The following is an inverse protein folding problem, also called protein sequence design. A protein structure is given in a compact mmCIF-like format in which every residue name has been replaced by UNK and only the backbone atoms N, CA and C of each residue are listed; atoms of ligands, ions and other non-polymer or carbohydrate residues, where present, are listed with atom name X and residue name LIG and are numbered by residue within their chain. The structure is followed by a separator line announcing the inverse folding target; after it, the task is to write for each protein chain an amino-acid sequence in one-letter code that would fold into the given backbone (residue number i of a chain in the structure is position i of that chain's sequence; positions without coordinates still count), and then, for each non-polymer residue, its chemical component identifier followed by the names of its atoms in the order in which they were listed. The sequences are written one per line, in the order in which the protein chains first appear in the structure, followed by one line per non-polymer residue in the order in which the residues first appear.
data_IF_445964983126
#
_entry.id   IF_445964983126
#
_cell.length_a   1.000
_cell.length_b   1.000
_cell.length_c   1.000
_cell.angle_alpha   90.00
_cell.angle_beta   90.00
_cell.angle_gamma   90.00
#
_symmetry.space_group_name_H-M   'P 1'
#
loop_
_entity.id
_entity.type
_entity.pdbx_description
1 polymer ?
#
# COMPACT_ATOMS: atom_id res chain seq x y z
N UNK A 1 40.23 -47.31 -44.08
CA UNK A 1 39.20 -47.58 -45.17
C UNK A 1 38.63 -45.97 -44.34
N UNK A 2 38.76 -45.12 -44.91
CA UNK A 2 37.67 -43.61 -44.97
C UNK A 2 36.85 -43.94 -46.25
N UNK A 3 35.70 -43.52 -45.74
CA UNK A 3 34.27 -42.64 -46.67
C UNK A 3 33.30 -42.63 -45.91
N UNK A 4 32.55 -41.81 -45.72
CA UNK A 4 32.40 -40.84 -46.88
C UNK A 4 31.66 -39.79 -45.98
N UNK A 5 31.73 -38.08 -45.64
CA UNK A 5 30.62 -37.10 -46.60
C UNK A 5 29.54 -37.08 -46.23
N UNK A 6 29.07 -35.76 -46.23
CA UNK A 6 29.54 -34.30 -46.56
C UNK A 6 28.41 -33.35 -46.45
N UNK A 7 28.55 -32.10 -46.14
CA UNK A 7 27.15 -31.15 -45.90
C UNK A 7 27.95 -30.17 -45.14
N UNK A 8 28.08 -28.87 -45.75
CA UNK A 8 28.56 -27.82 -45.40
C UNK A 8 26.87 -27.01 -45.81
N UNK A 9 26.57 -25.76 -45.38
CA UNK A 9 27.00 -24.51 -44.57
C UNK A 9 26.25 -23.39 -43.66
N UNK A 10 26.77 -22.52 -42.93
CA UNK A 10 25.91 -21.98 -42.41
C UNK A 10 26.32 -21.37 -40.82
N UNK A 11 26.83 -20.31 -40.49
CA UNK A 11 26.96 -19.87 -39.04
C UNK A 11 27.91 -20.61 -37.89
N UNK A 12 29.78 -20.58 -38.02
CA UNK A 12 30.23 -20.65 -37.08
C UNK A 12 29.94 -19.71 -35.50
N UNK A 13 29.55 -20.47 -34.65
CA UNK A 13 29.71 -20.10 -33.36
C UNK A 13 31.17 -19.69 -32.62
N UNK A 14 31.59 -18.73 -32.51
CA UNK A 14 32.64 -18.24 -31.84
C UNK A 14 32.68 -18.54 -30.51
N UNK A 15 33.29 -19.53 -29.93
CA UNK A 15 32.94 -19.97 -28.38
C UNK A 15 34.69 -19.02 -28.22
N UNK A 16 34.41 -18.10 -27.27
CA UNK A 16 35.36 -17.14 -26.31
C UNK A 16 35.44 -17.37 -24.97
N UNK A 17 36.16 -17.82 -23.89
CA UNK A 17 36.07 -18.24 -22.75
C UNK A 17 35.16 -16.84 -22.01
N UNK A 18 34.22 -16.66 -21.38
CA UNK A 18 34.20 -15.74 -19.93
C UNK A 18 35.09 -15.89 -19.15
N UNK A 19 36.16 -14.93 -19.61
CA UNK A 19 36.74 -14.71 -17.82
C UNK A 19 37.68 -13.20 -18.24
N UNK A 20 37.15 -12.29 -18.56
CA UNK A 20 37.70 -11.03 -18.68
C UNK A 20 37.35 -10.04 -16.92
N UNK A 21 37.93 -10.04 -16.15
CA UNK A 21 37.71 -9.18 -15.35
C UNK A 21 37.12 -7.56 -15.68
N UNK A 22 36.32 -7.30 -15.94
CA UNK A 22 35.41 -5.74 -16.18
C UNK A 22 35.84 -4.87 -15.20
N UNK A 23 36.91 -4.54 -15.15
CA UNK A 23 37.05 -3.71 -13.99
C UNK A 23 35.93 -2.39 -14.01
N UNK A 24 35.27 -2.28 -12.71
CA UNK A 24 34.34 -1.39 -12.52
C UNK A 24 35.01 0.04 -12.46
N UNK A 25 35.10 0.41 -13.10
CA UNK A 25 34.89 2.40 -13.90
C UNK A 25 33.82 2.50 -12.64
N UNK A 26 34.10 3.21 -11.75
CA UNK A 26 33.14 4.11 -10.45
C UNK A 26 32.99 4.96 -11.43
N UNK A 27 31.62 5.14 -11.76
CA UNK A 27 30.79 6.53 -12.39
C UNK A 27 30.93 7.37 -11.40
N UNK A 28 31.54 8.77 -10.83
CA UNK A 28 31.37 9.59 -10.48
C UNK A 28 30.29 9.72 -9.59
N UNK A 29 30.22 9.96 -8.30
CA UNK A 29 29.16 10.52 -7.58
C UNK A 29 28.33 11.51 -8.31
N UNK A 30 27.52 11.48 -8.82
CA UNK A 30 26.68 12.60 -8.96
C UNK A 30 26.47 13.74 -8.08
N UNK A 31 27.09 14.80 -8.09
CA UNK A 31 27.00 15.95 -7.20
C UNK A 31 25.65 15.76 -7.03
N UNK A 32 25.16 15.79 -5.88
CA UNK A 32 23.73 16.39 -4.91
C UNK A 32 23.41 17.72 -5.50
N UNK A 33 22.09 18.24 -5.71
CA UNK A 33 21.62 19.15 -6.64
C UNK A 33 21.73 20.24 -5.27
N UNK A 34 21.98 21.89 -5.29
CA UNK A 34 22.22 22.85 -4.44
C UNK A 34 20.76 22.46 -3.36
N UNK A 35 19.56 22.48 -3.81
CA UNK A 35 18.93 22.47 -2.54
C UNK A 35 19.07 21.11 -1.43
N UNK A 36 19.41 20.24 -2.16
CA UNK A 36 19.95 19.42 -1.10
C UNK A 36 21.00 18.94 -0.54
N UNK A 37 22.12 19.73 -0.77
CA UNK A 37 23.32 20.07 -0.19
C UNK A 37 23.11 21.16 1.58
N UNK A 38 22.15 21.77 1.45
CA UNK A 38 21.95 22.63 2.27
C UNK A 38 20.65 21.95 3.00
N UNK A 39 20.12 20.85 3.00
CA UNK A 39 19.55 19.72 3.86
C UNK A 39 20.23 19.47 5.12
N UNK A 40 19.17 20.10 6.12
CA UNK A 40 19.87 19.32 7.22
C UNK A 40 18.84 18.95 8.48
N UNK A 41 19.04 17.58 8.88
CA UNK A 41 17.61 16.42 9.02
C UNK A 41 17.43 17.23 10.78
N UNK A 42 18.33 17.88 11.20
CA UNK A 42 18.39 18.16 12.42
C UNK A 42 17.32 19.47 12.74
N UNK A 43 16.81 20.16 11.76
CA UNK A 43 16.06 21.43 11.64
C UNK A 43 14.96 21.41 10.73
N UNK A 44 13.65 21.77 10.76
CA UNK A 44 12.83 22.19 10.13
C UNK A 44 13.02 22.55 8.72
N UNK A 45 12.92 21.67 7.57
CA UNK A 45 13.29 22.27 6.25
C UNK A 45 11.87 22.97 5.97
N UNK A 46 12.16 24.32 5.58
CA UNK A 46 11.29 25.11 5.16
C UNK A 46 11.49 24.43 3.56
N UNK A 47 10.17 24.40 3.16
CA UNK A 47 9.32 23.60 1.51
C UNK A 47 9.53 24.67 0.27
N UNK A 48 10.98 24.80 -0.15
CA UNK A 48 11.00 26.23 -0.95
C UNK A 48 10.34 25.54 -2.56
N UNK A 49 9.94 26.42 -3.21
CA UNK A 49 9.83 26.55 -5.02
C UNK A 49 11.06 25.44 -5.41
N UNK A 50 12.36 25.82 -5.28
CA UNK A 50 13.11 24.67 -5.79
C UNK A 50 13.18 23.13 -5.79
N UNK A 51 12.86 22.89 -3.92
CA UNK A 51 12.91 21.92 -3.47
C UNK A 51 11.60 20.83 -4.26
N UNK A 52 10.45 21.88 -4.23
CA UNK A 52 9.27 21.15 -4.96
C UNK A 52 9.96 20.64 -6.49
N UNK A 53 10.09 21.64 -7.06
CA UNK A 53 10.81 21.14 -8.59
C UNK A 53 11.75 20.46 -8.56
N UNK A 54 12.71 20.10 -8.13
CA UNK A 54 13.67 19.23 -7.88
C UNK A 54 12.70 17.86 -7.66
N UNK A 55 11.75 17.75 -6.54
CA UNK A 55 11.35 17.08 -6.52
C UNK A 55 10.55 15.99 -7.73
N UNK A 56 9.79 16.89 -8.11
CA UNK A 56 9.14 16.65 -9.20
C UNK A 56 9.85 15.91 -10.53
N UNK A 57 11.25 16.20 -11.15
CA UNK A 57 11.74 15.87 -11.57
C UNK A 57 12.88 15.02 -11.63
N UNK A 58 13.21 14.74 -10.26
CA UNK A 58 13.93 13.66 -9.95
C UNK A 58 13.78 12.62 -8.59
N UNK A 59 12.75 13.39 -7.31
CA UNK A 59 12.67 12.71 -6.68
C UNK A 59 13.36 13.11 -5.32
N UNK A 60 13.59 12.15 -4.23
CA UNK A 60 14.36 12.58 -2.90
C UNK A 60 15.33 11.99 -3.65
N UNK A 61 16.34 11.96 -3.33
CA UNK A 61 17.92 11.44 -3.19
C UNK A 61 17.22 9.88 -2.40
N UNK A 62 17.66 8.69 -2.69
CA UNK A 62 17.76 7.85 -1.66
C UNK A 62 17.75 7.70 -0.47
N UNK A 63 19.57 8.39 -0.16
CA UNK A 63 20.17 8.40 1.17
C UNK A 63 19.84 9.45 1.72
N UNK A 64 19.29 10.54 1.13
CA UNK A 64 18.52 11.35 2.17
C UNK A 64 16.61 11.02 2.50
N UNK A 65 16.04 10.09 1.58
CA UNK A 65 14.51 10.49 2.02
C UNK A 65 13.83 9.87 3.27
N UNK A 66 14.83 9.29 4.44
CA UNK A 66 14.10 8.71 5.29
C UNK A 66 14.04 10.22 6.06
N UNK A 67 15.36 10.98 6.23
CA UNK A 67 15.41 12.06 7.42
C UNK A 67 14.79 12.84 6.62
N UNK A 68 14.47 13.35 5.59
CA UNK A 68 13.66 14.02 4.26
C UNK A 68 12.25 13.91 5.21
N UNK A 69 11.66 12.39 4.96
CA UNK A 69 10.17 11.99 5.31
C UNK A 69 9.85 12.64 6.86
N UNK A 70 10.77 12.22 7.85
CA UNK A 70 10.50 12.38 8.84
C UNK A 70 10.53 13.70 9.13
N UNK A 71 11.29 15.02 8.50
CA UNK A 71 11.55 16.18 8.83
C UNK A 71 10.02 16.38 8.26
N UNK A 72 10.27 16.68 6.74
CA UNK A 72 9.34 17.51 5.65
C UNK A 72 7.86 16.88 5.86
N UNK A 73 6.96 15.59 6.51
CA UNK A 73 6.05 14.78 7.11
C UNK A 73 5.50 15.85 7.98
N UNK A 74 6.34 15.98 9.11
CA UNK A 74 6.09 16.82 10.50
C UNK A 74 6.17 15.41 11.53
N UNK A 75 6.79 14.03 11.13
CA UNK A 75 7.25 12.71 12.19
C UNK A 75 7.84 13.53 13.34
N UNK A 76 8.84 14.20 13.28
CA UNK A 76 9.82 14.66 14.35
C UNK A 76 8.97 15.46 14.60
N UNK A 77 7.63 16.30 14.71
CA UNK A 77 7.32 17.07 15.78
C UNK A 77 6.40 16.15 16.69
N UNK A 78 5.74 15.06 15.83
CA UNK A 78 4.94 13.99 16.59
C UNK A 78 5.90 12.69 17.57
N UNK A 79 6.87 12.45 17.08
CA UNK A 79 7.97 11.77 17.93
C UNK A 79 8.49 12.43 19.09
N UNK A 80 8.94 14.32 19.41
CA UNK A 80 9.71 14.92 20.32
C UNK A 80 8.01 15.19 21.11
N UNK A 81 6.59 15.35 20.50
CA UNK A 81 5.61 15.77 21.45
C UNK A 81 5.60 14.48 22.61
N UNK A 82 5.51 13.21 22.20
CA UNK A 82 5.54 12.15 22.76
C UNK A 82 6.20 11.65 23.65
N UNK A 83 5.91 10.93 25.02
CA UNK A 83 6.49 10.50 26.01
C UNK A 83 7.35 10.01 25.22
N UNK A 84 8.89 9.69 26.01
CA UNK A 84 10.16 8.67 25.80
C UNK A 84 9.38 7.15 26.25
N UNK A 85 9.34 6.59 25.11
CA UNK A 85 9.53 5.06 25.14
C UNK A 85 7.82 4.70 24.68
N UNK A 86 7.13 5.59 24.08
CA UNK A 86 5.61 5.33 23.52
C UNK A 86 5.95 4.37 22.43
N UNK A 87 6.47 4.53 21.73
CA UNK A 87 6.57 3.86 20.23
C UNK A 87 6.52 2.08 21.02
N UNK A 88 7.74 1.88 22.13
CA UNK A 88 7.72 0.55 22.44
C UNK A 88 6.55 0.13 23.37
N UNK A 89 6.19 0.90 24.07
CA UNK A 89 4.73 0.75 24.72
C UNK A 89 3.52 0.45 23.96
N UNK A 90 3.38 1.14 22.41
CA UNK A 90 2.17 0.60 22.01
C UNK A 90 2.45 -0.67 21.38
N UNK A 91 3.55 -0.89 20.76
CA UNK A 91 4.18 -2.14 20.07
C UNK A 91 4.76 -3.24 20.59
N UNK A 92 4.18 -3.22 22.27
CA UNK A 92 4.48 -4.23 23.13
C UNK A 92 3.02 -4.64 23.41
N UNK A 93 1.94 -3.95 23.27
CA UNK A 93 0.18 -4.31 23.45
C UNK A 93 -0.16 -4.71 22.21
N UNK A 94 -1.07 -5.60 22.76
CA UNK A 94 -2.60 -6.35 21.59
C UNK A 94 -3.61 -6.39 22.82
N UNK A 95 -3.66 -5.59 23.49
CA UNK A 95 -4.62 -6.14 25.10
C UNK A 95 -6.05 -5.70 24.14
N UNK A 96 -5.94 -4.29 23.32
CA UNK A 96 -7.01 -3.91 22.75
C UNK A 96 -7.51 -4.30 21.61
N UNK A 97 -6.45 -5.34 20.72
CA UNK A 97 -7.33 -5.58 19.42
C UNK A 97 -8.00 -7.14 19.27
N UNK A 98 -8.82 -7.22 18.63
CA UNK A 98 -9.65 -9.13 18.60
C UNK A 98 -8.65 -9.83 17.86
N UNK A 99 -8.69 -11.24 18.03
CA UNK A 99 -8.28 -12.26 17.28
C UNK A 99 -8.46 -11.77 16.03
N UNK A 100 -9.61 -11.97 15.31
CA UNK A 100 -10.20 -11.30 14.16
C UNK A 100 -8.50 -10.12 13.69
N UNK A 101 -8.57 -9.32 13.80
CA UNK A 101 -8.09 -7.94 13.72
C UNK A 101 -6.21 -8.77 13.95
N UNK A 102 -5.58 -9.42 14.43
CA UNK A 102 -4.54 -9.83 14.45
C UNK A 102 -4.31 -11.06 13.21
N UNK A 103 -5.41 -11.72 12.94
CA UNK A 103 -5.57 -12.56 11.80
C UNK A 103 -5.12 -11.72 10.60
N UNK A 104 -6.03 -10.75 10.26
CA UNK A 104 -5.89 -9.88 9.16
C UNK A 104 -4.85 -8.75 9.40
N UNK A 105 -4.15 -8.85 10.30
CA UNK A 105 -2.87 -8.28 10.31
C UNK A 105 -1.80 -9.07 9.80
N UNK A 106 -1.63 -10.13 10.31
CA UNK A 106 -0.79 -11.11 9.71
C UNK A 106 -0.82 -11.82 8.41
N UNK A 107 -2.23 -11.51 7.49
CA UNK A 107 -2.79 -11.93 6.40
C UNK A 107 -2.22 -10.45 5.65
N UNK A 108 -2.08 -9.78 5.73
CA UNK A 108 -1.68 -8.14 4.89
C UNK A 108 -0.19 -8.09 5.28
N UNK A 109 0.29 -8.65 6.01
CA UNK A 109 1.75 -8.62 6.34
C UNK A 109 1.93 -9.57 5.76
N UNK A 110 1.67 -11.00 5.49
CA UNK A 110 2.59 -11.34 4.54
C UNK A 110 2.08 -11.48 2.62
N UNK A 111 1.24 -10.43 2.64
CA UNK A 111 1.01 -9.84 1.09
C UNK A 111 2.25 -8.89 1.39
N UNK A 112 2.07 -7.86 1.64
CA UNK A 112 3.11 -6.79 1.77
C UNK A 112 4.40 -7.47 1.62
N UNK A 113 4.99 -8.37 2.91
CA UNK A 113 6.53 -9.33 2.13
C UNK A 113 6.79 -9.29 0.62
N UNK A 114 5.13 -10.19 0.33
CA UNK A 114 5.61 -10.78 -1.12
C UNK A 114 5.92 -9.34 -1.89
N UNK A 115 5.10 -7.98 -1.68
CA UNK A 115 5.29 -7.29 -2.51
C UNK A 115 6.67 -6.48 -2.83
N UNK A 116 6.92 -6.38 -1.32
CA UNK A 116 8.72 -5.64 -1.13
C UNK A 116 9.96 -6.56 -1.03
N UNK A 117 9.76 -8.01 -1.77
CA UNK A 117 10.30 -9.34 -1.36
C UNK A 117 11.98 -8.77 -2.13
N UNK A 118 12.12 -8.05 -3.32
CA UNK A 118 12.68 -8.05 -4.44
C UNK A 118 13.31 -6.55 -4.02
N UNK A 119 12.84 -5.70 -3.06
CA UNK A 119 13.37 -4.52 -2.90
C UNK A 119 14.12 -4.40 -1.22
N UNK A 120 14.29 -5.33 -0.76
CA UNK A 120 15.19 -5.37 0.42
C UNK A 120 14.73 -6.77 1.10
N UNK A 121 16.19 -7.05 1.46
CA UNK A 121 16.21 -8.30 2.38
C UNK A 121 15.49 -8.72 3.33
N UNK A 122 15.07 -7.31 3.87
CA UNK A 122 14.57 -7.22 5.53
C UNK A 122 13.03 -8.33 5.20
N UNK A 123 12.18 -8.19 4.18
CA UNK A 123 10.86 -8.69 4.38
C UNK A 123 11.32 -10.25 4.41
N UNK A 124 12.13 -10.85 3.74
CA UNK A 124 12.91 -12.25 3.81
C UNK A 124 13.00 -13.05 5.02
N UNK A 125 13.21 -12.02 5.60
CA UNK A 125 13.49 -12.51 7.20
C UNK A 125 12.41 -12.56 8.62
N UNK A 126 12.78 -13.51 9.24
CA UNK A 126 11.46 -12.89 10.66
C UNK A 126 11.58 -11.59 11.58
N UNK A 127 12.78 -11.29 11.67
CA UNK A 127 12.74 -9.55 11.91
C UNK A 127 11.96 -8.44 11.19
N UNK A 128 12.20 -8.65 10.26
CA UNK A 128 11.57 -7.76 9.11
C UNK A 128 10.18 -7.91 9.43
N UNK A 129 9.42 -9.22 9.34
CA UNK A 129 8.01 -8.88 9.56
C UNK A 129 7.71 -8.88 11.15
N UNK A 130 8.51 -9.21 11.92
CA UNK A 130 8.12 -8.62 13.23
C UNK A 130 8.19 -6.94 13.69
N UNK A 131 9.32 -6.53 12.76
CA UNK A 131 9.44 -4.56 12.79
C UNK A 131 8.03 -4.57 12.30
N UNK A 132 7.43 -4.88 10.61
CA UNK A 132 6.22 -4.86 10.94
C UNK A 132 4.87 -5.04 11.22
N UNK A 133 4.94 -6.24 12.06
CA UNK A 133 3.84 -6.20 13.22
C UNK A 133 4.12 -5.15 14.07
N UNK A 134 5.18 -4.75 14.73
CA UNK A 134 5.45 -3.96 15.94
C UNK A 134 5.03 -2.53 15.24
N UNK A 135 5.02 -1.98 14.02
CA UNK A 135 4.55 -0.87 13.30
C UNK A 135 3.43 -0.63 13.35
N UNK A 136 2.69 -1.83 13.08
CA UNK A 136 1.10 -2.13 12.85
C UNK A 136 0.33 -2.18 14.01
N UNK A 137 0.74 -3.16 15.29
CA UNK A 137 0.30 -2.45 16.15
C UNK A 137 0.74 -1.33 16.93
N UNK A 138 1.80 -1.03 16.64
CA UNK A 138 1.62 0.29 17.30
C UNK A 138 0.71 1.69 17.06
N UNK A 139 0.45 1.52 15.39
CA UNK A 139 -0.46 2.22 15.01
C UNK A 139 -1.68 2.05 15.08
N UNK A 140 -2.53 0.65 15.10
CA UNK A 140 -3.81 0.48 15.71
C UNK A 140 -4.12 0.87 17.30
N UNK A 141 -2.64 0.64 18.34
CA UNK A 141 -3.02 1.14 19.72
C UNK A 141 -3.15 2.69 20.30
N UNK A 142 -2.48 3.24 19.10
CA UNK A 142 -2.30 5.10 19.54
C UNK A 142 -3.80 5.53 19.33
N UNK A 143 -4.47 4.93 18.17
CA UNK A 143 -5.76 5.44 17.94
C UNK A 143 -6.93 4.94 18.65
N UNK A 144 -6.36 4.15 19.63
CA UNK A 144 -7.48 3.47 20.44
C UNK A 144 -8.51 3.24 19.56
N UNK A 145 -8.09 2.25 19.03
CA UNK A 145 -9.09 0.67 18.01
C UNK A 145 -10.76 1.40 18.40
N UNK A 146 -11.38 1.76 19.00
CA UNK A 146 -12.75 2.41 18.41
C UNK A 146 -12.85 3.17 17.79
N UNK A 147 -12.22 3.67 16.58
CA UNK A 147 -12.65 5.12 15.84
C UNK A 147 -12.81 4.34 14.37
N UNK A 148 -11.97 3.15 13.79
CA UNK A 148 -11.60 2.60 12.55
C UNK A 148 -11.40 1.87 12.27
N UNK A 149 -10.95 0.54 13.31
CA UNK A 149 -10.82 -1.24 12.99
C UNK A 149 -9.27 -1.14 11.78
N UNK A 150 -8.40 -2.13 11.86
CA UNK A 150 -8.04 -2.60 11.05
C UNK A 150 -8.39 -2.28 8.97
N UNK A 151 -7.64 -2.20 8.40
CA UNK A 151 -7.88 -2.16 7.35
C UNK A 151 -6.71 -2.68 6.45
N UNK A 152 -7.13 -3.28 5.24
CA UNK A 152 -6.20 -3.98 4.87
C UNK A 152 -5.29 -3.43 3.79
N UNK A 153 -4.04 -3.70 3.40
CA UNK A 153 -3.05 -2.59 3.33
C UNK A 153 -2.90 -1.61 3.78
N UNK A 154 -2.66 -1.57 4.83
CA UNK A 154 -2.06 -0.54 6.01
C UNK A 154 -0.94 -1.10 6.00
N UNK A 155 -0.62 -2.64 6.18
CA UNK A 155 0.91 -3.30 5.78
C UNK A 155 1.59 -3.02 4.86
N UNK A 156 1.05 -2.90 3.69
CA UNK A 156 1.81 -2.63 2.66
C UNK A 156 2.48 -0.86 2.67
N UNK A 157 1.90 -0.01 2.91
CA UNK A 157 2.14 1.26 3.32
C UNK A 157 3.30 1.45 4.62
N UNK A 158 3.40 0.85 5.68
CA UNK A 158 4.05 0.40 7.04
C UNK A 158 5.55 -0.28 6.07
N UNK A 159 5.31 -1.29 5.47
CA UNK A 159 6.18 -2.04 4.72
C UNK A 159 6.85 -0.97 3.68
N UNK A 160 6.09 -0.64 3.20
CA UNK A 160 6.99 0.21 1.99
C UNK A 160 8.05 1.76 2.73
N UNK A 161 7.40 1.83 4.03
CA UNK A 161 8.02 3.27 5.07
C UNK A 161 9.01 2.21 5.44
N UNK A 162 9.33 1.10 6.10
CA UNK A 162 10.28 0.65 6.48
C UNK A 162 11.50 -0.35 5.17
N UNK A 163 11.18 -0.33 3.85
CA UNK A 163 12.27 -0.22 2.97
C UNK A 163 13.13 1.03 2.91
N UNK A 164 12.50 2.64 3.25
CA UNK A 164 13.16 3.49 3.21
C UNK A 164 13.93 3.67 4.65
N UNK A 165 13.42 3.64 5.54
CA UNK A 165 13.88 3.93 6.88
C UNK A 165 14.80 2.82 7.64
N UNK A 166 14.76 1.63 6.89
CA UNK A 166 15.58 0.16 7.73
C UNK A 166 14.72 -0.28 8.72
N UNK A 167 15.19 -1.02 9.42
CA UNK A 167 14.79 -1.80 10.51
C UNK A 167 15.40 -0.89 11.62
N UNK A 168 16.64 -0.94 11.46
CA UNK A 168 17.35 0.22 12.62
C UNK A 168 16.69 1.91 12.76
N UNK A 169 15.75 2.70 11.89
CA UNK A 169 15.02 3.04 12.45
C UNK A 169 13.60 3.04 11.90
N UNK A 170 13.12 2.20 12.84
CA UNK A 170 11.90 1.31 13.02
C UNK A 170 10.84 2.54 13.72
N UNK A 171 11.37 3.23 14.88
CA UNK A 171 10.35 3.68 15.45
C UNK A 171 10.37 5.30 14.24
N UNK A 172 11.21 5.97 13.99
CA UNK A 172 10.71 6.87 12.86
C UNK A 172 10.07 6.79 11.28
N UNK A 173 9.82 5.38 11.35
CA UNK A 173 9.47 4.86 10.27
C UNK A 173 7.98 5.03 10.89
N UNK A 174 7.47 4.25 12.09
CA UNK A 174 6.01 4.53 12.25
C UNK A 174 5.90 6.03 12.61
N UNK A 175 6.11 7.14 13.32
CA UNK A 175 5.87 8.21 13.79
C UNK A 175 5.93 8.69 12.36
N UNK A 176 6.68 8.96 10.63
CA UNK A 176 6.12 8.80 9.81
C UNK A 176 4.74 8.26 9.25
N UNK A 177 5.02 7.42 9.42
CA UNK A 177 3.54 6.57 8.64
C UNK A 177 2.34 7.58 9.30
N UNK A 178 2.47 7.39 10.90
CA UNK A 178 1.49 8.56 10.88
C UNK A 178 1.40 9.96 10.48
N UNK A 179 2.31 10.55 10.72
CA UNK A 179 2.47 11.94 9.84
C UNK A 179 1.59 11.49 8.14
N UNK A 180 2.14 10.32 7.56
CA UNK A 180 2.23 10.57 6.49
C UNK A 180 0.60 10.44 5.71
N UNK A 181 0.13 9.66 6.53
CA UNK A 181 -1.39 9.49 6.48
C UNK A 181 -2.03 10.27 7.01
N UNK A 182 -2.28 10.92 8.11
CA UNK A 182 -2.66 12.31 8.67
C UNK A 182 -2.47 13.41 8.03
N UNK A 183 -1.09 13.62 7.66
CA UNK A 183 -1.11 15.05 7.50
C UNK A 183 -0.79 15.26 6.37
N UNK A 184 -0.69 14.33 5.66
CA UNK A 184 -0.21 14.31 4.74
C UNK A 184 -0.74 14.12 2.96
N UNK A 185 -1.59 12.80 3.26
CA UNK A 185 -2.95 12.25 3.11
C UNK A 185 -4.18 12.37 2.90
N UNK A 186 -4.69 12.67 4.02
CA UNK A 186 -5.50 12.55 4.86
C UNK A 186 -5.61 14.27 5.73
N UNK A 187 -5.19 15.29 6.28
CA UNK A 187 -5.50 16.20 6.66
C UNK A 187 -7.14 16.72 7.33
N UNK A 188 -7.62 16.35 6.34
CA UNK A 188 -9.38 16.71 6.74
C UNK A 188 -9.89 15.68 7.83
N UNK A 189 -9.44 14.66 7.57
CA UNK A 189 -9.40 13.46 8.26
C UNK A 189 -9.49 13.02 10.02
N UNK A 190 -8.75 14.04 10.83
CA UNK A 190 -8.60 14.16 12.09
C UNK A 190 -7.65 12.94 12.76
N UNK A 191 -7.51 11.99 12.11
CA UNK A 191 -6.97 10.41 12.28
C UNK A 191 -7.68 9.60 11.55
N UNK A 192 -9.07 9.66 11.15
CA UNK A 192 -9.70 8.49 10.49
C UNK A 192 -9.36 8.46 9.53
N UNK A 193 -8.20 7.50 9.17
CA UNK A 193 -7.51 7.31 7.65
C UNK A 193 -8.41 6.52 6.86
N UNK A 194 -9.09 5.30 7.04
CA UNK A 194 -9.94 5.10 6.03
C UNK A 194 -11.56 5.60 5.84
N UNK A 195 -12.02 6.56 5.74
CA UNK A 195 -12.55 8.10 5.96
C UNK A 195 -12.36 8.52 4.87
N UNK A 196 -11.00 9.22 5.51
CA UNK A 196 -10.65 9.88 4.61
C UNK A 196 -9.82 9.67 3.13
N UNK A 197 -9.91 8.35 2.99
CA UNK A 197 -9.57 7.83 1.62
C UNK A 197 -10.19 7.84 1.23
N UNK A 198 -11.91 7.13 1.88
CA UNK A 198 -13.32 7.12 0.81
C UNK A 198 -13.54 8.48 0.16
N UNK A 199 -13.34 9.75 1.17
CA UNK A 199 -13.35 11.42 0.85
C UNK A 199 -13.00 11.50 -0.50
N UNK A 200 -11.48 10.75 -0.36
CA UNK A 200 -11.04 11.52 -1.65
C UNK A 200 -11.49 10.71 -2.79
N UNK A 201 -11.48 9.34 -2.85
CA UNK A 201 -12.17 8.66 -3.79
C UNK A 201 -13.83 9.52 -4.66
N UNK A 202 -14.63 9.83 -3.47
CA UNK A 202 -15.62 10.80 -3.98
C UNK A 202 -15.28 12.18 -4.63
N UNK A 203 -14.07 12.83 -3.64
CA UNK A 203 -13.69 14.25 -4.53
C UNK A 203 -13.43 13.79 -6.18
N UNK A 204 -12.38 12.41 -5.93
CA UNK A 204 -11.73 11.91 -7.44
C UNK A 204 -12.96 12.14 -8.26
N UNK A 205 -13.91 11.30 -7.86
CA UNK A 205 -15.37 10.87 -8.78
C UNK A 205 -15.97 12.59 -9.28
N UNK A 206 -16.02 13.24 -8.51
CA UNK A 206 -16.23 14.83 -9.03
C UNK A 206 -15.68 15.56 -9.79
N UNK A 207 -14.46 15.35 -9.02
CA UNK A 207 -13.54 15.78 -10.52
C UNK A 207 -13.59 15.48 -11.74
N UNK A 208 -13.88 13.95 -12.03
CA UNK A 208 -13.65 13.02 -13.14
C UNK A 208 -14.97 14.13 -14.21
N UNK A 209 -16.22 13.89 -12.92
CA UNK A 209 -17.31 14.35 -13.56
C UNK A 209 -17.39 15.65 -14.32
N UNK A 210 -16.47 16.53 -13.51
CA UNK A 210 -16.16 18.20 -14.02
C UNK A 210 -14.59 18.46 -15.27
N UNK A 211 -14.04 17.50 -15.38
CA UNK A 211 -12.88 17.39 -16.40
C UNK A 211 -13.46 16.24 -17.67
N UNK A 212 -13.84 15.31 -17.23
CA UNK A 212 -14.36 14.18 -18.30
C UNK A 212 -15.69 13.56 -17.94
N UNK A 213 -16.52 14.56 -18.72
CA UNK A 213 -18.27 14.30 -18.41
C UNK A 213 -18.19 12.81 -19.33
N UNK A 214 -17.93 12.76 -19.98
CA UNK A 214 -18.20 11.69 -21.17
C UNK A 214 -17.87 10.13 -20.68
N UNK A 215 -16.82 10.29 -19.87
CA UNK A 215 -16.01 9.46 -19.38
C UNK A 215 -16.36 8.68 -17.63
N UNK A 216 -17.00 9.80 -16.96
CA UNK A 216 -17.75 9.72 -15.86
C UNK A 216 -19.29 8.89 -16.46
N UNK A 217 -19.83 9.24 -17.26
CA UNK A 217 -20.94 8.66 -17.90
C UNK A 217 -20.82 7.31 -18.52
N UNK A 218 -19.55 7.08 -18.76
CA UNK A 218 -19.64 5.57 -19.08
C UNK A 218 -19.11 4.88 -18.34
N UNK A 219 -18.62 5.12 -16.96
CA UNK A 219 -18.28 4.19 -15.75
C UNK A 219 -19.25 4.26 -15.05
N UNK A 220 -20.01 5.00 -15.02
CA UNK A 220 -21.55 4.80 -14.33
C UNK A 220 -22.44 4.01 -14.92
N UNK A 221 -22.12 3.39 -15.98
CA UNK A 221 -23.16 2.68 -16.31
C UNK A 221 -22.41 1.01 -16.34
N UNK A 222 -21.51 1.24 -16.05
CA UNK A 222 -21.09 -0.20 -15.47
C UNK A 222 -21.08 -0.19 -14.14
N UNK A 223 -21.29 0.14 -13.18
CA UNK A 223 -21.64 0.12 -12.04
C UNK A 223 -22.18 1.60 -11.38
N UNK A 224 -22.91 1.48 -10.18
CA UNK A 224 -23.30 3.16 -9.54
C UNK A 224 -22.24 3.46 -8.83
N UNK A 225 -21.34 3.00 -8.31
CA UNK A 225 -20.05 3.42 -7.29
C UNK A 225 -18.80 3.14 -8.21
N UNK A 226 -18.46 3.30 -9.54
CA UNK A 226 -17.31 3.01 -9.82
C UNK A 226 -15.94 2.93 -9.44
N UNK A 227 -15.44 4.31 -8.79
CA UNK A 227 -14.52 4.80 -8.20
C UNK A 227 -13.76 4.03 -7.21
N UNK A 228 -15.46 3.83 -6.51
CA UNK A 228 -14.77 3.22 -4.99
C UNK A 228 -14.10 1.90 -5.84
N UNK A 229 -14.88 1.02 -6.32
CA UNK A 229 -14.17 0.12 -6.64
C UNK A 229 -12.74 -0.14 -7.76
N UNK A 230 -12.69 1.28 -8.72
CA UNK A 230 -11.56 1.57 -9.33
C UNK A 230 -10.00 1.81 -8.52
N UNK A 231 -10.42 2.77 -7.23
CA UNK A 231 -9.70 3.57 -7.05
C UNK A 231 -10.09 3.75 -5.56
N UNK A 232 -10.55 2.89 -4.72
CA UNK A 232 -10.55 2.89 -3.21
C UNK A 232 -9.46 2.29 -2.63
N UNK A 233 -8.71 0.88 -3.38
CA UNK A 233 -7.46 1.05 -2.89
C UNK A 233 -5.97 1.94 -2.93
N UNK A 234 -6.25 2.54 -3.90
CA UNK A 234 -5.37 3.52 -4.45
C UNK A 234 -4.77 4.46 -3.44
N UNK A 235 -6.35 5.15 -2.89
CA UNK A 235 -6.07 5.65 -1.55
C UNK A 235 -5.99 5.27 -0.65
N UNK A 236 -7.12 4.02 0.08
CA UNK A 236 -6.55 3.40 1.25
C UNK A 236 -5.16 3.16 1.61
N UNK A 237 -4.57 2.82 0.41
CA UNK A 237 -3.02 2.19 0.76
C UNK A 237 -1.89 3.39 0.22
N UNK A 238 -2.56 4.60 -0.08
CA UNK A 238 -1.72 5.09 -0.62
C UNK A 238 -0.58 4.69 -1.62
N UNK A 239 -1.44 3.74 -3.00
CA UNK A 239 -1.00 3.36 -3.82
C UNK A 239 -0.55 2.52 -3.64
N UNK A 240 0.76 2.51 -2.71
CA UNK A 240 1.20 0.99 -2.17
C UNK A 240 1.07 -0.38 -2.53
N UNK A 241 -0.03 -0.86 -2.58
CA UNK A 241 -0.60 -2.27 -3.69
C UNK A 241 -0.60 -1.65 -4.85
N UNK A 242 -0.79 -1.06 -5.74
CA UNK A 242 -1.23 -0.45 -6.79
C UNK A 242 0.10 -0.44 -7.69
N UNK A 243 0.94 0.39 -7.24
CA UNK A 243 1.84 0.68 -8.30
C UNK A 243 3.52 0.12 -7.62
N UNK A 244 4.58 -0.20 -8.97
CA UNK A 244 6.04 -0.54 -8.11
C UNK A 244 6.76 0.42 -7.30
N UNK A 245 7.18 -0.03 -6.49
CA UNK A 245 7.65 0.43 -5.20
C UNK A 245 8.68 1.66 -5.84
N UNK A 246 9.37 1.73 -6.78
CA UNK A 246 9.69 2.88 -7.27
C UNK A 246 8.77 4.17 -7.03
N UNK A 247 7.76 4.01 -8.00
CA UNK A 247 6.19 4.45 -8.36
C UNK A 247 6.02 5.55 -7.36
N UNK A 248 6.12 4.54 -6.18
CA UNK A 248 5.51 4.84 -5.05
C UNK A 248 6.04 6.02 -4.63
N UNK A 249 7.10 5.74 -4.35
CA UNK A 249 8.21 6.39 -3.76
C UNK A 249 7.84 7.99 -4.35
N UNK A 250 8.08 7.91 -5.87
CA UNK A 250 8.13 9.47 -6.83
C UNK A 250 6.81 10.12 -6.03
N UNK A 251 6.07 9.32 -6.36
CA UNK A 251 4.40 10.35 -5.66
C UNK A 251 4.31 10.44 -4.35
N UNK A 252 5.21 9.83 -3.29
CA UNK A 252 5.24 9.93 -1.63
C UNK A 252 5.85 11.02 -1.63
N UNK A 253 7.41 11.40 -2.49
CA UNK A 253 8.15 12.80 -2.18
C UNK A 253 7.37 13.78 -2.81
N UNK A 254 6.39 13.87 -3.46
CA UNK A 254 5.85 15.04 -3.94
C UNK A 254 4.62 15.24 -3.35
N UNK A 255 3.79 14.02 -2.84
CA UNK A 255 3.13 14.37 -1.19
C UNK A 255 3.47 14.84 0.01
N UNK A 256 4.87 14.13 0.34
CA UNK A 256 5.28 14.96 1.52
C UNK A 256 5.35 16.27 1.58
N UNK A 257 5.85 17.24 0.27
CA UNK A 257 6.07 18.47 -0.13
C UNK A 257 4.94 19.56 -0.76
N UNK A 258 4.44 18.83 -1.38
CA UNK A 258 3.12 19.20 -1.42
C UNK A 258 1.54 19.02 -1.40
N UNK A 259 1.72 18.15 -0.52
CA UNK A 259 0.14 17.61 -0.13
C UNK A 259 -0.81 16.72 -0.66
N UNK A 260 -1.97 16.49 -0.17
CA UNK A 260 -2.96 15.77 -0.83
C UNK A 260 -3.17 15.82 -1.96
N UNK A 261 -2.96 17.13 -2.37
CA UNK A 261 -3.65 17.37 -3.91
C UNK A 261 -2.75 16.65 -4.91
N UNK A 262 -1.75 15.98 -4.42
CA UNK A 262 -1.01 15.14 -5.45
C UNK A 262 -1.35 14.22 -5.73
N UNK A 263 -1.80 13.03 -4.78
CA UNK A 263 -2.88 12.12 -4.84
C UNK A 263 -3.94 12.26 -5.92
N UNK A 264 -4.66 13.19 -5.59
CA UNK A 264 -6.04 13.18 -6.47
C UNK A 264 -5.19 13.48 -8.03
N UNK A 265 -4.39 14.57 -8.35
CA UNK A 265 -3.53 14.73 -9.82
C UNK A 265 -3.18 13.31 -10.32
N UNK A 266 -2.44 12.50 -9.25
CA UNK A 266 -1.65 11.48 -10.00
C UNK A 266 -2.93 10.10 -10.28
N UNK A 267 -4.61 10.13 -9.30
CA UNK A 267 -4.98 9.13 -10.00
C UNK A 267 -6.05 9.91 -11.01
N UNK A 268 -6.09 11.29 -10.93
CA UNK A 268 -6.69 11.92 -12.62
C UNK A 268 -5.77 11.40 -13.85
N UNK A 269 -4.43 11.22 -13.55
CA UNK A 269 -3.00 11.12 -14.32
C UNK A 269 -3.11 8.99 -14.86
N UNK A 270 -4.08 8.32 -13.88
CA UNK A 270 -3.82 7.04 -14.15
C UNK A 270 -5.01 6.66 -14.93
N UNK A 271 -6.21 7.46 -14.52
CA UNK A 271 -7.87 7.38 -15.24
C UNK A 271 -7.48 7.69 -16.94
N UNK A 272 -6.64 8.88 -16.62
CA UNK A 272 -6.01 9.57 -18.45
C UNK A 272 -5.36 8.56 -18.87
N UNK A 273 -4.66 7.91 -18.55
CA UNK A 273 -3.94 6.95 -19.27
C UNK A 273 -4.27 5.56 -19.60
N UNK A 274 -5.54 5.18 -18.51
CA UNK A 274 -6.54 3.99 -18.76
C UNK A 274 -7.64 4.13 -19.63
N UNK A 275 -8.04 5.51 -19.96
CA UNK A 275 -8.72 5.50 -20.87
C UNK A 275 -9.33 5.08 -22.16
N UNK A 276 -8.41 4.54 -22.52
CA UNK A 276 -8.89 3.48 -24.12
C UNK A 276 -9.74 2.35 -23.32
N UNK A 277 -8.61 1.74 -22.06
CA UNK A 277 -9.19 0.57 -21.47
C UNK A 277 -10.52 0.38 -21.20
N UNK A 278 -10.86 1.73 -20.15
CA UNK A 278 -12.38 2.02 -19.62
C UNK A 278 -13.27 2.65 -21.26
N UNK A 279 -12.66 2.97 -22.44
CA UNK A 279 -13.71 2.80 -23.68
C UNK A 279 -14.09 1.17 -23.74
N UNK A 280 -12.93 0.74 -23.62
CA UNK A 280 -13.53 -0.74 -24.31
C UNK A 280 -13.73 -2.01 -23.54
N UNK A 281 -14.23 -1.76 -22.08
CA UNK A 281 -14.70 -2.60 -21.09
C UNK A 281 -15.60 -2.49 -21.04
N UNK A 282 -16.51 -3.67 -20.94
CA UNK A 282 -18.21 -3.79 -20.54
C UNK A 282 -18.65 -3.94 -19.63
N UNK A 283 -17.59 -4.99 -18.49
CA UNK A 283 -17.79 -4.74 -17.33
C UNK A 283 -16.86 -4.29 -16.15
N UNK A 284 -16.97 -3.54 -15.05
CA UNK A 284 -16.50 -3.49 -13.98
C UNK A 284 -15.12 -3.90 -13.33
N UNK A 285 -15.56 -5.43 -13.38
CA UNK A 285 -14.69 -6.17 -12.97
C UNK A 285 -13.39 -6.63 -13.97
N UNK A 286 -13.68 -7.16 -15.47
CA UNK A 286 -13.05 -6.51 -16.46
C UNK A 286 -11.87 -5.76 -16.21
N UNK A 287 -12.46 -4.43 -16.23
CA UNK A 287 -11.80 -3.11 -15.97
C UNK A 287 -10.85 -3.12 -14.90
N UNK A 288 -11.33 -3.11 -13.87
CA UNK A 288 -10.31 -2.88 -12.75
C UNK A 288 -9.36 -4.25 -12.78
N UNK A 289 -9.36 -5.57 -12.95
CA UNK A 289 -8.11 -6.57 -13.18
C UNK A 289 -7.09 -6.08 -14.51
N UNK A 290 -7.70 -4.82 -15.67
CA UNK A 290 -7.43 -4.43 -16.65
C UNK A 290 -6.11 -3.66 -16.38
N UNK A 291 -6.77 -2.42 -15.44
CA UNK A 291 -6.17 -1.34 -15.06
C UNK A 291 -5.08 -1.54 -14.32
N UNK A 292 -5.45 -3.08 -12.94
CA UNK A 292 -4.65 -3.19 -12.05
C UNK A 292 -3.21 -4.08 -12.66
N UNK A 293 -3.25 -4.82 -13.92
CA UNK A 293 -2.51 -5.41 -14.78
C UNK A 293 -1.67 -4.35 -15.29
N UNK A 294 -2.00 -3.21 -15.80
CA UNK A 294 -1.22 -1.77 -16.49
C UNK A 294 -0.63 -1.51 -15.13
N UNK A 295 -1.18 -1.01 -14.17
CA UNK A 295 -0.74 -0.23 -12.96
C UNK A 295 0.73 -0.68 -12.16
N UNK A 296 0.05 -2.25 -12.33
CA UNK A 296 1.29 -3.42 -11.08
C UNK A 296 2.97 -3.26 -12.55
N UNK A 297 2.44 -2.78 -13.75
CA UNK A 297 4.11 -3.10 -14.65
C UNK A 297 4.30 -1.25 -14.73
N UNK A 298 3.79 -0.36 -14.36
CA UNK A 298 3.93 0.83 -14.49
C UNK A 298 5.00 1.49 -13.79
N UNK A 299 6.38 1.22 -14.72
CA UNK A 299 7.82 1.50 -13.77
C UNK A 299 8.61 2.98 -14.35
N UNK A 300 7.51 3.86 -15.39
CA UNK A 300 7.98 5.15 -15.79
C UNK A 300 7.09 6.18 -14.91
N UNK A 301 8.17 6.92 -14.04
CA UNK A 301 6.91 7.44 -12.61
C UNK A 301 6.90 9.29 -13.70
N UNK A 302 8.21 9.17 -14.31
CA UNK A 302 8.52 10.15 -14.38
C UNK A 302 7.30 10.86 -15.74
N UNK A 303 7.02 9.90 -16.80
CA UNK A 303 5.80 10.08 -17.69
C UNK A 303 4.25 10.56 -16.73
N UNK A 304 4.17 9.53 -16.15
CA UNK A 304 2.86 9.44 -14.64
C UNK A 304 2.96 10.88 -13.88
N UNK A 305 4.01 10.93 -13.34
CA UNK A 305 3.89 12.73 -12.71
C UNK A 305 4.07 13.78 -13.93
N UNK A 306 4.07 13.79 -15.24
CA UNK A 306 4.33 14.70 -16.40
C UNK A 306 3.01 15.03 -16.58
N UNK A 307 2.49 13.98 -16.88
CA UNK A 307 0.66 13.78 -17.03
C UNK A 307 0.24 14.45 -15.65
N UNK A 308 0.36 14.03 -14.41
CA UNK A 308 -0.49 14.55 -13.33
C UNK A 308 0.29 15.92 -12.84
N UNK A 309 1.23 16.72 -13.55
CA UNK A 309 1.65 18.32 -13.15
C UNK A 309 1.60 18.94 -14.10
N UNK A 310 1.42 18.70 -15.58
CA UNK A 310 1.69 19.54 -16.82
C UNK A 310 0.51 19.25 -17.52
N UNK A 311 0.26 18.23 -17.64
CA UNK A 311 -1.19 17.26 -18.77
C UNK A 311 -2.26 17.62 -17.97
N UNK A 312 -2.97 17.61 -17.20
CA UNK A 312 -4.32 17.80 -16.17
C UNK A 312 -4.91 19.03 -16.58
N UNK A 313 -3.91 20.29 -16.73
CA UNK A 313 -4.15 21.76 -16.11
C UNK A 313 -3.79 22.18 -14.84
N UNK A 314 -4.61 23.18 -14.05
CA UNK A 314 -4.62 23.60 -12.79
C UNK A 314 -5.80 23.18 -12.48
N UNK A 315 -5.51 22.79 -11.19
CA UNK A 315 -6.80 22.07 -10.05
C UNK A 315 -5.74 23.30 -8.87
N UNK A 316 -7.12 23.97 -8.57
CA UNK A 316 -6.50 24.84 -7.71
C UNK A 316 -7.05 24.24 -6.28
N UNK A 317 -6.09 24.22 -5.16
CA UNK A 317 -6.36 23.68 -3.77
C UNK A 317 -8.22 24.39 -3.18
N UNK A 318 -8.36 25.21 -3.47
CA UNK A 318 -9.89 25.79 -2.79
C UNK A 318 -10.78 25.21 -3.38
N UNK A 319 -10.65 24.75 -4.77
CA UNK A 319 -11.83 24.03 -5.57
C UNK A 319 -11.81 22.69 -4.94
N UNK A 320 -10.77 21.69 -4.51
CA UNK A 320 -10.27 20.53 -4.24
C UNK A 320 -11.34 20.57 -2.61
N UNK A 321 -11.25 21.92 -1.99
CA UNK A 321 -11.40 21.57 -0.57
C UNK A 321 -12.93 21.87 -0.50
N UNK A 322 -13.43 22.98 -1.32
CA UNK A 322 -15.10 23.08 -1.29
C UNK A 322 -15.59 22.05 -2.03
N UNK A 323 -15.36 21.09 -3.05
CA UNK A 323 -15.74 19.76 -3.35
C UNK A 323 -15.28 18.54 -2.12
N UNK A 324 -14.45 18.74 -1.33
CA UNK A 324 -14.23 17.78 0.08
C UNK A 324 -15.16 18.19 0.77
N UNK A 325 -15.51 19.29 1.35
CA UNK A 325 -16.56 20.00 2.01
C UNK A 325 -17.86 19.44 1.80
N UNK A 326 -18.56 19.75 0.33
CA UNK A 326 -19.73 19.15 -0.57
C UNK A 326 -19.88 17.42 -0.05
N UNK A 327 -18.39 16.60 -0.20
CA UNK A 327 -18.75 15.46 0.03
C UNK A 327 -18.66 14.99 1.65
N UNK A 328 -18.20 15.77 2.31
CA UNK A 328 -18.52 15.21 4.09
C UNK A 328 -19.66 15.91 4.46
N UNK A 329 -20.07 16.93 4.07
CA UNK A 329 -21.67 17.36 4.30
C UNK A 329 -22.42 16.09 3.80
N UNK A 330 -22.21 15.95 2.57
CA UNK A 330 -23.36 15.06 2.01
C UNK A 330 -23.22 13.22 3.10
N UNK A 331 -22.14 13.31 2.94
CA UNK A 331 -22.03 11.58 4.41
C UNK A 331 -22.76 12.02 5.25
N UNK A 332 -22.65 13.13 6.07
CA UNK A 332 -23.21 13.58 7.72
C UNK A 332 -25.11 13.38 7.38
N UNK A 333 -25.15 14.24 6.45
CA UNK A 333 -26.77 14.13 5.93
C UNK A 333 -27.50 12.83 5.64
N UNK A 334 -26.68 12.21 5.06
CA UNK A 334 -27.32 10.43 5.19
C UNK A 334 -26.91 9.88 6.33
N UNK A 335 -26.00 9.89 7.05
CA UNK A 335 -25.97 9.46 8.81
C UNK A 335 -26.68 9.78 9.24
N UNK A 336 -27.11 11.48 9.32
CA UNK A 336 -28.37 11.69 10.42
C UNK A 336 -29.83 11.24 9.91
N UNK A 337 -29.82 10.85 8.25
CA UNK A 337 -31.47 10.41 7.63
C UNK A 337 -31.83 9.09 7.57
N UNK A 338 -30.11 8.00 8.39
CA UNK A 338 -30.88 7.07 8.14
C UNK A 338 -31.55 5.88 9.16
N UNK A 339 -32.66 5.77 9.02
CA UNK A 339 -33.29 4.25 9.00
C UNK A 339 -32.49 3.18 8.10
N UNK A 340 -33.43 1.82 8.56
CA UNK A 340 -32.56 0.56 8.11
C UNK A 340 -32.39 0.62 6.29
N UNK A 341 -32.56 1.01 5.49
CA UNK A 341 -32.19 1.17 4.21
C UNK A 341 -31.38 1.79 3.78
N UNK A 342 -30.97 2.54 5.06
CA UNK A 342 -29.54 3.75 4.72
C UNK A 342 -27.93 3.12 4.60
N UNK A 343 -27.93 1.71 4.59
CA UNK A 343 -26.79 0.65 5.12
C UNK A 343 -25.24 1.04 3.39
N UNK A 344 -25.68 1.70 2.77
CA UNK A 344 -25.01 1.09 1.07
C UNK A 344 -24.12 3.14 1.75
N UNK A 345 -24.43 3.97 1.84
CA UNK A 345 -24.16 5.60 2.23
C UNK A 345 -23.29 6.04 3.07
N UNK A 346 -24.35 5.47 4.34
CA UNK A 346 -23.55 5.74 5.86
C UNK A 346 -22.01 5.38 5.95
N UNK A 347 -21.92 4.24 4.84
CA UNK A 347 -20.87 3.54 5.31
C UNK A 347 -19.81 4.63 5.13
N UNK A 348 -19.83 5.74 5.20
CA UNK A 348 -18.63 6.72 4.83
C UNK A 348 -17.72 6.72 6.57
N UNK A 349 -18.34 6.66 7.30
CA UNK A 349 -18.06 6.39 8.59
C UNK A 349 -17.61 5.01 9.07
N UNK A 350 -17.39 4.18 8.05
CA UNK A 350 -16.59 2.53 8.23
C UNK A 350 -15.30 2.36 7.72
N UNK A 351 -14.61 1.98 7.83
CA UNK A 351 -13.46 1.35 7.31
C UNK A 351 -14.05 0.55 6.09
N UNK A 352 -13.18 1.24 4.23
CA UNK A 352 -13.79 0.36 3.38
C UNK A 352 -13.18 -1.46 3.14
N UNK A 353 -14.26 -1.79 3.08
CA UNK A 353 -14.72 -3.70 2.68
C UNK A 353 -13.42 -3.34 1.23
N UNK A 354 -12.58 -4.20 1.83
CA UNK A 354 -11.51 -4.22 0.86
C UNK A 354 -12.13 -5.14 -0.30
N UNK A 355 -12.27 -5.08 -1.61
CA UNK A 355 -12.67 -5.46 -2.50
C UNK A 355 -11.43 -6.95 -2.60
N UNK A 356 -12.88 -7.97 -2.35
CA UNK A 356 -12.32 -9.50 -2.57
C UNK A 356 -11.89 -9.77 -3.98
N UNK A 357 -11.14 -9.26 -4.74
CA UNK A 357 -10.36 -10.36 -5.36
C UNK A 357 -9.07 -10.52 -5.19
N UNK A 358 -9.21 -11.98 -5.07
CA UNK A 358 -8.90 -13.43 -4.68
C UNK A 358 -8.12 -13.30 -5.93
N UNK A 359 -6.59 -13.48 -6.07
CA UNK A 359 -6.01 -14.04 -7.03
C UNK A 359 -6.09 -15.39 -6.97
N UNK A 360 -6.65 -15.97 -8.22
CA UNK A 360 -6.97 -17.54 -8.43
C UNK A 360 -4.98 -17.65 -8.78
N UNK A 361 -4.61 -18.45 -8.17
CA UNK A 361 -3.37 -19.13 -8.60
C UNK A 361 -3.95 -20.19 -9.55
N UNK A 362 -3.27 -20.29 -10.78
CA UNK A 362 -3.61 -21.49 -12.16
C UNK A 362 -2.77 -22.76 -11.22
N UNK A 363 -3.50 -23.51 -10.85
CA UNK A 363 -2.84 -24.99 -10.70
C UNK A 363 -3.08 -26.02 -11.88
N UNK A 364 -2.71 -25.88 -12.56
CA UNK A 364 -3.34 -26.90 -14.28
C UNK A 364 -3.22 -28.61 -13.40
N UNK A 365 -4.14 -29.43 -13.42
CA UNK A 365 -4.21 -30.98 -13.40
C UNK A 365 -5.61 -30.94 -14.32
N UNK A 366 -4.59 -32.12 -15.20
CA UNK A 366 -5.33 -33.15 -16.20
C UNK A 366 -6.84 -33.20 -16.17
N UNK A 367 -7.76 -32.99 -16.80
CA UNK A 367 -9.12 -34.15 -17.17
C UNK A 367 -8.56 -35.26 -17.88
N UNK A 368 -9.06 -36.30 -17.12
CA UNK A 368 -9.44 -38.03 -17.88
C UNK A 368 -10.89 -38.09 -17.38
N UNK A 369 -11.36 -38.40 -18.08
CA UNK A 369 -12.81 -39.25 -17.99
C UNK A 369 -12.83 -40.36 -17.63
N UNK A 370 -13.35 -40.44 -16.77
CA UNK A 370 -14.73 -42.22 -17.55
C UNK A 370 -15.93 -42.13 -16.73
N UNK A 371 -16.80 -42.60 -17.07
CA UNK A 371 -17.95 -43.11 -16.64
C UNK A 371 -17.96 -44.75 -16.19
N UNK A 372 -19.12 -45.22 -15.15
CA UNK A 372 -19.81 -46.26 -15.06
C UNK A 372 -20.14 -46.85 -13.86
N UNK A 373 -21.53 -46.63 -13.42
CA UNK A 373 -22.38 -47.80 -12.98
C UNK A 373 -22.16 -48.95 -12.14
N UNK A 374 -23.03 -48.74 -11.03
CA UNK A 374 -23.53 -50.01 -10.16
C UNK A 374 -22.89 -51.21 -9.27
N UNK A 375 -23.78 -51.57 -7.92
CA UNK A 375 -24.11 -52.74 -7.28
C UNK A 375 -23.43 -52.87 -6.18
N UNK A 376 -24.06 -52.83 -4.91
CA UNK A 376 -23.93 -53.84 -4.14
C UNK A 376 -23.56 -53.85 -2.88
N UNK A 377 -24.49 -54.01 -2.06
CA UNK A 377 -24.65 -54.40 -0.81
C UNK A 377 -23.62 -54.31 0.39
N UNK A 378 -23.93 -53.91 1.30
CA UNK A 378 -23.07 -54.47 3.33
C UNK A 378 -23.15 -53.68 4.13
N UNK A 379 -24.16 -53.50 5.10
CA UNK A 379 -24.12 -53.03 6.34
C UNK A 379 -22.72 -53.18 7.52
N UNK A 380 -22.81 -52.08 8.05
CA UNK A 380 -21.96 -52.24 9.33
C UNK A 380 -21.52 -50.70 10.22
N UNK A 381 -22.35 -50.27 11.45
CA UNK A 381 -21.80 -49.00 12.05
C UNK A 381 -20.21 -49.21 12.76
N UNK A 382 -19.78 -48.44 12.68
CA UNK A 382 -18.27 -47.78 13.34
C UNK A 382 -18.31 -46.37 13.54
N UNK A 383 -17.99 -46.19 14.37
CA UNK A 383 -17.67 -44.02 14.89
C UNK A 383 -16.17 -44.44 14.52
N UNK A 384 -15.42 -43.20 13.42
CA UNK A 384 -14.37 -42.37 14.01
C UNK A 384 -14.51 -40.84 13.01
N UNK A 385 -14.63 -39.65 14.12
CA UNK A 385 -14.08 -38.22 13.47
C UNK A 385 -12.52 -38.54 13.94
N UNK A 386 -11.95 -38.18 12.60
CA UNK A 386 -10.77 -37.47 12.78
C UNK A 386 -10.51 -36.38 12.35
N UNK A 387 -10.62 -35.44 12.71
CA UNK A 387 -9.97 -34.16 12.79
C UNK A 387 -8.22 -33.87 12.70
N UNK A 388 -8.15 -33.85 11.54
CA UNK A 388 -6.78 -33.16 10.81
C UNK A 388 -6.37 -32.00 11.44
N UNK A 389 -6.08 -31.76 13.00
CA UNK A 389 -5.60 -30.38 12.85
C UNK A 389 -3.65 -30.24 12.55
N UNK A 390 -4.11 -29.28 11.72
CA UNK A 390 -2.34 -28.51 10.91
C UNK A 390 -2.18 -28.07 12.29
N UNK A 391 -1.42 -28.09 12.74
CA UNK A 391 -0.73 -26.91 13.76
C UNK A 391 0.24 -26.08 12.82
N UNK A 392 -0.10 -24.93 13.20
CA UNK A 392 0.93 -23.87 12.59
C UNK A 392 2.49 -23.73 14.06
N UNK A 393 3.52 -23.35 12.92
CA UNK A 393 4.91 -23.51 13.76
C UNK A 393 5.43 -22.39 14.28
N UNK A 394 4.42 -21.77 15.07
CA UNK A 394 5.00 -20.52 15.55
C UNK A 394 4.27 -20.20 16.83
N UNK A 395 5.18 -19.62 18.01
CA UNK A 395 4.48 -19.71 19.59
C UNK A 395 3.77 -18.70 19.55
N UNK A 396 2.22 -18.50 19.70
CA UNK A 396 0.96 -17.73 19.94
C UNK A 396 1.50 -16.46 21.40
N UNK A 397 1.58 -14.95 21.34
CA UNK A 397 2.09 -14.25 22.30
C UNK A 397 1.21 -14.28 23.54
N UNK A 398 0.41 -15.36 24.17
CA UNK A 398 -0.34 -15.32 25.46
C UNK A 398 0.35 -16.04 26.26
N UNK A 399 1.41 -15.23 27.05
CA UNK A 399 2.16 -15.75 28.35
C UNK A 399 1.07 -15.17 29.12
N UNK A 400 0.67 -15.61 29.90
CA UNK A 400 0.40 -14.87 31.60
C UNK A 400 1.19 -14.84 32.05
N UNK A 401 1.27 -13.34 32.75
CA UNK A 401 2.15 -12.57 33.67
C UNK A 401 1.39 -13.59 35.23
N UNK A 402 1.98 -14.41 35.28
CA UNK A 402 1.58 -14.78 36.98
C UNK A 402 2.36 -13.77 37.82
N UNK A 403 1.93 -12.95 38.80
CA UNK A 403 2.59 -12.31 39.94
C UNK A 403 2.84 -13.53 41.15
N UNK A 404 4.36 -13.73 41.23
CA UNK A 404 4.54 -14.30 42.94
C UNK A 404 5.04 -13.02 43.70
N UNK A 405 4.15 -12.80 44.76
CA UNK A 405 4.46 -12.47 46.25
C UNK A 405 5.31 -13.12 46.95
N UNK A 406 6.74 -12.91 47.00
CA UNK A 406 7.25 -13.17 48.13
C UNK A 406 7.51 -12.15 49.38
N UNK A 407 6.69 -12.10 50.03
CA UNK A 407 7.27 -11.05 51.88
C UNK A 407 7.60 -12.75 52.65
N UNK A 408 8.49 -12.49 52.43
CA UNK A 408 9.41 -12.71 53.45
C UNK A 408 9.46 -12.14 55.26
N UNK A 409 8.93 -12.77 55.97
CA UNK A 409 9.24 -12.50 57.58
C UNK A 409 10.18 -13.77 58.25
N UNK A 410 11.17 -12.89 58.58
CA UNK A 410 12.66 -13.34 59.11
C UNK A 410 12.56 -14.04 60.09
N UNK A 411 13.29 -14.99 60.25
CA UNK A 411 14.35 -15.00 62.10
C UNK A 411 16.11 -15.49 61.11
#
# INVERSE_FOLDING_TARGET
MAVVARGLPGLTFGTTPLFAMASTKRTPAKELPRCWQSFDPSHPTPITSAIKEEVRKAGVPAGLRADFYFVASGAHKLASDAPAGTYNALAASTADLTDDVIIQVEDDIRVARILHKDETRLFSTAKGAESLSRVIFAYLQREGFSYGGYWKGLASVAAQLLTVFGREREEHAFWTLVALLERRFFPHAGGHVPAGARVEVHVLQQLLEQRQPALAALLAKLCPEPMELLAGSWFSTAFARTLPHQVVLRIWDCVVVEGPKVALRVALAIIKMCTSSIQSCTSMDVLCRVVEGRLSRCTDADALLAIAFKGLGSLSGSSIDAIRARVIAAAQQHAAAGGAASRSRAQLLLPPSAPMFVLGGSSGGVLTRSSGSSDGIGGGSASNASSSSRASPWPSPKGHAVLSSASERGM
#
